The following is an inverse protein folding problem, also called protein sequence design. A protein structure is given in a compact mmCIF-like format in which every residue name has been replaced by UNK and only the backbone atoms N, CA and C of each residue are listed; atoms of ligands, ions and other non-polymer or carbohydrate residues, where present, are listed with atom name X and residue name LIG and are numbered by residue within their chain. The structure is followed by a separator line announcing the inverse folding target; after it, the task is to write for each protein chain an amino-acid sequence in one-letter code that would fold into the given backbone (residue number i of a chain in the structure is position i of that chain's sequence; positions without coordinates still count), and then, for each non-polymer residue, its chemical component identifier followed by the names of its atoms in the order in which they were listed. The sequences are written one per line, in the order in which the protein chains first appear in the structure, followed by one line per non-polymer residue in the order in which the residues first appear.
data_IF_229400058697
#
_entry.id   IF_229400058697
#
_cell.length_a   1.000
_cell.length_b   1.000
_cell.length_c   1.000
_cell.angle_alpha   90.00
_cell.angle_beta   90.00
_cell.angle_gamma   90.00
#
_symmetry.space_group_name_H-M   'P 1'
#
loop_
_entity.id
_entity.type
_entity.pdbx_description
1 polymer ?
#
# COMPACT_ATOMS: atom_id res chain seq x y z
N UNK A 1 3.71 13.80 -9.87
CA UNK A 1 5.03 13.90 -8.96
C UNK A 1 5.99 13.77 -9.80
N UNK A 2 7.16 14.71 -9.61
CA UNK A 2 8.06 14.94 -10.09
C UNK A 2 9.78 14.50 -10.53
N UNK A 3 9.56 13.48 -10.51
CA UNK A 3 11.13 12.36 -10.56
C UNK A 3 10.68 11.42 -10.55
N UNK A 4 11.20 10.26 -11.78
CA UNK A 4 11.22 8.80 -12.25
C UNK A 4 11.51 8.30 -10.87
N UNK A 5 12.25 8.85 -9.91
CA UNK A 5 12.92 8.29 -8.93
C UNK A 5 12.06 7.56 -7.73
N UNK A 6 11.34 8.91 -7.84
CA UNK A 6 9.65 9.16 -6.60
C UNK A 6 8.98 8.63 -7.02
N UNK A 7 8.69 8.17 -8.59
CA UNK A 7 7.64 7.02 -8.83
C UNK A 7 7.40 5.66 -8.76
N UNK A 8 9.16 5.30 -8.85
CA UNK A 8 9.96 3.99 -9.02
C UNK A 8 9.86 3.64 -7.39
N UNK A 9 10.32 4.52 -6.23
CA UNK A 9 10.13 4.03 -5.36
C UNK A 9 8.62 4.33 -4.19
N UNK A 10 8.03 4.69 -5.03
CA UNK A 10 6.34 4.58 -4.26
C UNK A 10 5.75 3.05 -5.20
N UNK A 11 6.00 2.85 -6.67
CA UNK A 11 5.46 1.39 -6.87
C UNK A 11 6.48 0.54 -6.30
N UNK A 12 7.26 0.33 -6.02
CA UNK A 12 7.98 -1.08 -5.45
C UNK A 12 7.54 -0.67 -3.78
N UNK A 13 6.65 0.67 -3.24
CA UNK A 13 6.15 0.05 -1.64
C UNK A 13 4.40 -0.59 -1.29
N UNK A 14 4.26 0.13 -2.84
CA UNK A 14 2.87 -0.71 -3.17
C UNK A 14 2.93 -2.17 -3.47
N UNK A 15 3.65 -2.30 -4.68
CA UNK A 15 3.98 -4.01 -4.42
C UNK A 15 4.17 -4.62 -3.53
N UNK A 16 4.72 -4.18 -2.48
CA UNK A 16 5.00 -4.99 -1.10
C UNK A 16 4.12 -4.82 -0.03
N UNK A 17 3.23 -3.74 -0.63
CA UNK A 17 1.98 -3.81 0.46
C UNK A 17 0.47 -5.07 -0.45
N UNK A 18 0.56 -4.74 -2.08
CA UNK A 18 0.16 -5.85 -2.34
C UNK A 18 -0.12 -7.37 -2.27
N UNK A 19 1.90 -7.46 -2.06
CA UNK A 19 2.32 -8.81 -2.03
C UNK A 19 1.77 -9.46 -0.70
N UNK A 20 1.73 -8.23 0.65
CA UNK A 20 0.97 -8.53 1.97
C UNK A 20 0.05 -9.12 1.94
N UNK A 21 -0.82 -8.26 0.72
CA UNK A 21 -2.20 -8.97 0.89
C UNK A 21 -2.52 -9.64 -0.04
N UNK A 22 -1.66 -10.35 -0.97
CA UNK A 22 -1.76 -11.49 -1.64
C UNK A 22 -2.62 -11.53 -2.55
N UNK A 23 -2.48 -10.01 -3.40
CA UNK A 23 -3.70 -9.28 -4.71
C UNK A 23 -3.00 -10.53 -5.92
N UNK A 24 -3.72 -10.91 -6.36
CA UNK A 24 -3.52 -11.18 -7.66
C UNK A 24 -2.90 -10.42 -8.69
N UNK A 25 -2.69 -10.73 -9.78
CA UNK A 25 -2.16 -9.68 -11.09
C UNK A 25 -0.35 -9.59 -11.13
N UNK A 26 0.10 -9.89 -12.28
CA UNK A 26 1.33 -9.66 -13.07
C UNK A 26 2.00 -8.49 -12.69
N UNK A 27 1.31 -7.48 -13.07
CA UNK A 27 2.01 -6.33 -12.94
C UNK A 27 1.20 -5.35 -11.37
N UNK A 28 2.23 -3.74 -11.09
CA UNK A 28 1.64 -3.36 -10.20
C UNK A 28 0.19 -2.52 -10.54
N UNK A 29 -0.29 -1.91 -11.87
CA UNK A 29 -1.27 -1.81 -12.42
C UNK A 29 -2.67 -2.76 -12.36
N UNK A 30 -2.62 -4.06 -12.38
CA UNK A 30 -3.13 -4.44 -12.38
C UNK A 30 -3.54 -5.03 -10.92
N UNK A 31 -2.53 -5.21 -9.94
CA UNK A 31 -2.83 -5.35 -8.79
C UNK A 31 -3.38 -4.11 -7.95
N UNK A 32 -2.99 -3.14 -8.42
CA UNK A 32 -4.05 -1.96 -8.23
C UNK A 32 -5.46 -1.65 -8.59
N UNK A 33 -5.84 -2.48 -9.75
CA UNK A 33 -7.20 -2.35 -10.12
C UNK A 33 -7.79 -3.36 -9.25
N UNK A 34 -7.03 -4.37 -9.17
CA UNK A 34 -7.71 -5.81 -8.20
C UNK A 34 -8.48 -5.15 -6.90
N UNK A 35 -7.18 -4.32 -5.93
CA UNK A 35 -7.48 -3.51 -4.54
C UNK A 35 -8.23 -2.96 -4.96
N UNK A 36 -8.96 -1.57 -5.86
CA UNK A 36 -9.46 -1.01 -6.26
C UNK A 36 -10.95 -1.49 -6.08
N UNK A 37 -10.98 -2.53 -6.92
CA UNK A 37 -12.45 -3.44 -6.84
C UNK A 37 -12.71 -4.29 -5.76
N UNK A 38 -11.46 -4.52 -5.00
CA UNK A 38 -12.15 -4.87 -3.28
C UNK A 38 -12.93 -4.07 -2.89
N UNK A 39 -11.55 -2.58 -2.40
CA UNK A 39 -12.03 -1.56 -1.78
C UNK A 39 -13.55 -1.44 -1.98
N UNK A 40 -14.66 -1.36 -3.36
CA UNK A 40 -15.29 -0.91 -3.71
C UNK A 40 -16.53 -2.37 -3.36
N UNK A 41 -16.05 -3.56 -3.51
CA UNK A 41 -17.12 -4.59 -3.50
C UNK A 41 -16.91 -5.16 -1.69
N UNK A 42 -15.89 -4.81 -1.30
CA UNK A 42 -15.86 -4.84 0.08
C UNK A 42 -16.20 -3.59 0.82
N UNK A 43 -17.10 -3.18 2.21
CA UNK A 43 -16.75 -2.30 2.81
C UNK A 43 -15.72 -1.49 3.01
N UNK A 44 -16.07 -0.41 3.49
CA UNK A 44 -14.81 0.42 4.31
C UNK A 44 -14.29 -0.21 4.98
N UNK A 45 -15.01 -0.94 5.81
CA UNK A 45 -13.94 -1.70 6.93
C UNK A 45 -13.27 -2.76 7.00
N UNK A 46 -13.31 -3.77 6.04
CA UNK A 46 -12.23 -4.41 5.00
C UNK A 46 -11.20 -3.44 4.78
N UNK A 47 -11.36 -2.19 3.87
CA UNK A 47 -9.98 -1.49 3.49
C UNK A 47 -9.96 -1.34 4.87
N UNK A 48 -10.31 -0.77 5.71
CA UNK A 48 -9.55 0.27 6.91
C UNK A 48 -8.32 -1.43 7.46
N UNK A 49 -9.40 -2.56 7.74
CA UNK A 49 -8.87 -3.60 8.56
C UNK A 49 -7.13 -3.91 7.76
N UNK A 50 -6.86 -3.99 6.31
CA UNK A 50 -6.07 -4.66 5.47
C UNK A 50 -4.69 -3.23 5.77
N UNK A 51 -5.24 -2.54 6.11
CA UNK A 51 -4.43 -1.31 6.11
C UNK A 51 -3.73 -1.60 7.35
N UNK A 52 -4.92 -1.49 8.40
CA UNK A 52 -3.75 -1.80 9.55
C UNK A 52 -3.41 -2.61 10.11
N UNK A 53 -3.84 -3.94 9.75
CA UNK A 53 -2.64 -4.96 9.81
C UNK A 53 -1.77 -4.84 8.56
N UNK A 54 -0.98 -4.50 7.73
CA UNK A 54 -0.10 -3.94 7.65
C UNK A 54 0.87 -2.73 8.27
N UNK A 55 0.05 -2.20 8.32
CA UNK A 55 0.84 -1.13 9.57
C UNK A 55 1.38 -1.62 10.75
N UNK A 56 0.38 -2.82 11.29
CA UNK A 56 1.01 -3.72 12.53
C UNK A 56 2.58 -4.05 12.23
N UNK A 57 2.36 -4.90 11.14
CA UNK A 57 3.58 -5.85 10.44
C UNK A 57 4.55 -4.89 10.64
N UNK A 58 4.21 -3.81 9.80
CA UNK A 58 5.30 -2.45 9.54
C UNK A 58 5.87 -2.47 11.33
N UNK A 59 5.23 -1.64 12.12
CA UNK A 59 5.55 -1.55 13.43
C UNK A 59 6.10 -2.84 14.10
N UNK A 60 5.75 -4.12 14.29
CA UNK A 60 6.44 -4.94 14.45
C UNK A 60 8.17 -4.80 14.06
N UNK A 61 8.08 -4.17 12.23
CA UNK A 61 9.61 -4.42 12.23
C UNK A 61 10.21 -3.07 12.78
N UNK A 62 10.21 -2.36 12.82
CA UNK A 62 10.25 -1.22 13.48
C UNK A 62 10.50 -1.32 14.67
N UNK A 63 9.91 -1.85 15.78
CA UNK A 63 10.51 -2.19 17.19
C UNK A 63 11.79 -3.23 16.84
N UNK A 64 11.88 -4.27 15.74
CA UNK A 64 13.26 -4.94 15.70
C UNK A 64 13.71 -4.31 15.20
N UNK A 65 13.41 -3.23 14.91
CA UNK A 65 15.18 -2.01 14.37
C UNK A 65 14.99 -2.33 12.82
N UNK A 66 14.34 -3.16 12.05
CA UNK A 66 14.70 -3.16 10.87
C UNK A 66 14.66 -2.14 10.01
N UNK A 67 13.57 -1.36 10.46
CA UNK A 67 13.35 0.33 9.37
C UNK A 67 13.00 1.24 10.19
N UNK A 68 12.92 1.89 9.98
CA UNK A 68 13.04 3.69 10.54
C UNK A 68 11.26 3.69 10.39
N UNK A 69 10.82 5.43 11.40
CA UNK A 69 9.63 5.22 11.51
C UNK A 69 9.59 6.24 10.33
N UNK A 70 10.27 6.96 9.22
CA UNK A 70 9.97 7.21 7.97
C UNK A 70 9.86 6.43 7.44
N UNK A 71 9.95 5.19 6.78
CA UNK A 71 9.87 3.96 6.00
C UNK A 71 8.47 3.57 6.67
N UNK A 72 7.48 3.61 7.75
CA UNK A 72 6.53 3.43 8.07
C UNK A 72 5.64 4.35 7.31
N UNK A 73 5.85 5.84 7.70
CA UNK A 73 5.22 7.08 6.37
C UNK A 73 5.43 7.12 5.47
N UNK A 74 6.27 6.50 4.66
CA UNK A 74 6.32 6.68 3.08
C UNK A 74 5.54 5.33 2.72
N UNK A 75 5.02 4.46 3.18
CA UNK A 75 3.95 3.51 2.72
C UNK A 75 3.02 3.77 3.07
N UNK A 76 2.54 4.52 4.41
CA UNK A 76 0.84 5.16 4.42
C UNK A 76 1.03 6.33 3.36
N UNK A 77 1.95 7.68 3.14
CA UNK A 77 1.92 8.33 1.75
C UNK A 77 1.86 7.45 0.71
N UNK A 78 2.15 6.52 0.21
CA UNK A 78 1.89 5.53 -0.74
C UNK A 78 0.48 4.32 -1.04
N UNK A 79 0.25 4.23 -0.18
CA UNK A 79 -0.95 3.59 -0.04
C UNK A 79 -2.18 4.89 0.04
N UNK A 80 -1.89 5.64 0.70
CA UNK A 80 -2.94 7.16 0.58
C UNK A 80 -3.48 7.73 -1.08
N UNK A 81 -2.20 7.49 -1.67
CA UNK A 81 -2.33 8.12 -3.11
C UNK A 81 -3.03 7.20 -3.72
N UNK A 82 -3.10 5.88 -3.22
CA UNK A 82 -3.80 4.97 -4.61
C UNK A 82 -5.27 4.98 -3.99
N UNK A 83 -5.79 5.49 -2.90
CA UNK A 83 -7.44 5.30 -2.08
C UNK A 83 -7.67 6.73 -2.63
N UNK A 84 -6.99 8.09 -3.05
CA UNK A 84 -7.47 8.84 -3.06
C UNK A 84 -7.58 9.14 -5.03
N UNK A 85 -6.69 8.47 -5.73
CA UNK A 85 -7.03 8.58 -6.90
C UNK A 85 -8.39 7.71 -7.63
N UNK A 86 -9.15 6.77 -6.43
CA UNK A 86 -10.10 6.60 -6.69
C UNK A 86 -11.30 6.80 -6.82
N UNK A 87 -10.94 8.42 -6.57
CA UNK A 87 -12.31 9.59 -7.00
C UNK A 87 -12.46 10.42 -7.97
N UNK A 88 -11.48 9.59 -9.24
CA UNK A 88 -11.51 10.59 -10.64
C UNK A 88 -11.81 9.44 -11.91
#
# INVERSE_FOLDING_TARGET
MKSPVTRQKYQKRLEKFFDYLEIDGKTIEEKSIAFVNYTKEYDVRWTFNVILKFMQSLLERFNRKEITGSTIRNYLKSIKVILLKKTA
#
